data_IF_566496562879
#
_entry.id   IF_566496562879
#
_cell.length_a   1.000
_cell.length_b   1.000
_cell.length_c   1.000
_cell.angle_alpha   90.00
_cell.angle_beta   90.00
_cell.angle_gamma   90.00
#
_symmetry.space_group_name_H-M   'P 1'
#
loop_
_entity.id
_entity.type
_entity.pdbx_description
1 polymer ?
#
# COMPACT_ATOMS: atom_id res chain seq x y z
N UNK A 1 13.65 -3.70 22.33
CA UNK A 1 12.97 -5.22 21.46
C UNK A 1 11.45 -5.46 22.46
N UNK A 2 12.03 -5.85 23.28
CA UNK A 2 11.06 -6.37 24.75
C UNK A 2 9.81 -5.74 24.78
N UNK A 3 9.31 -4.98 24.55
CA UNK A 3 8.26 -4.26 24.95
C UNK A 3 6.97 -4.01 23.71
N UNK A 4 7.76 -4.51 22.64
CA UNK A 4 6.73 -4.69 21.55
C UNK A 4 6.46 -6.56 21.63
N UNK A 5 7.01 -6.59 21.96
CA UNK A 5 7.50 -8.38 21.77
C UNK A 5 6.04 -8.32 22.93
N UNK A 6 6.03 -8.07 24.61
CA UNK A 6 5.01 -7.73 25.32
C UNK A 6 3.84 -7.00 24.97
N UNK A 7 4.07 -6.66 24.26
CA UNK A 7 2.84 -5.66 23.71
C UNK A 7 1.83 -6.61 22.79
N UNK A 8 2.72 -7.19 21.95
CA UNK A 8 1.86 -8.56 20.87
C UNK A 8 1.66 -9.53 21.92
N UNK A 9 2.15 -10.08 22.77
CA UNK A 9 1.93 -11.52 23.73
C UNK A 9 0.84 -11.05 24.21
N UNK A 10 0.28 -9.90 24.64
CA UNK A 10 -0.89 -9.05 25.58
C UNK A 10 -2.10 -9.19 24.57
N UNK A 11 -1.97 -8.77 23.09
CA UNK A 11 -2.75 -8.75 22.19
C UNK A 11 -2.99 -10.23 21.77
N UNK A 12 -2.13 -11.19 21.48
CA UNK A 12 -2.44 -12.60 21.91
C UNK A 12 -3.28 -13.21 22.50
N UNK A 13 -3.26 -12.76 24.40
CA UNK A 13 -3.40 -13.41 25.10
C UNK A 13 -5.48 -13.10 25.44
N UNK A 14 -5.42 -11.68 24.59
CA UNK A 14 -6.95 -11.02 24.62
C UNK A 14 -7.76 -11.97 23.34
N UNK A 15 -7.38 -11.92 22.30
CA UNK A 15 -7.68 -12.61 21.42
C UNK A 15 -8.12 -14.36 21.90
N UNK A 16 -7.10 -15.00 21.89
CA UNK A 16 -7.09 -16.01 22.81
C UNK A 16 -8.30 -16.54 23.79
N UNK A 17 -8.41 -15.36 24.54
CA UNK A 17 -9.62 -15.25 25.58
C UNK A 17 -11.13 -15.43 24.70
N UNK A 18 -11.09 -14.68 23.59
CA UNK A 18 -12.59 -14.36 23.31
C UNK A 18 -12.61 -15.21 22.08
N UNK A 19 -11.88 -15.53 21.51
CA UNK A 19 -12.01 -16.52 20.07
C UNK A 19 -11.36 -18.15 19.99
N UNK A 20 -10.71 -18.46 21.34
CA UNK A 20 -10.27 -19.86 21.91
C UNK A 20 -8.77 -20.07 21.37
N UNK A 21 -8.31 -20.96 21.47
CA UNK A 21 -6.84 -21.22 21.45
C UNK A 21 -6.13 -21.41 20.14
N UNK A 22 -5.42 -20.77 20.24
CA UNK A 22 -4.46 -20.83 18.90
C UNK A 22 -5.15 -19.80 17.46
N UNK A 23 -6.19 -19.20 17.59
CA UNK A 23 -6.95 -17.48 17.22
C UNK A 23 -6.03 -16.76 16.98
N UNK A 24 -5.50 -16.12 17.83
CA UNK A 24 -4.82 -14.80 17.22
C UNK A 24 -3.55 -15.07 16.75
N UNK A 25 -2.37 -16.34 16.90
CA UNK A 25 -1.08 -16.27 16.47
C UNK A 25 -1.06 -16.79 14.71
N UNK A 26 -2.37 -17.48 14.72
CA UNK A 26 -2.58 -17.15 12.90
C UNK A 26 -2.52 -15.82 12.44
N UNK A 27 -3.19 -14.63 12.72
CA UNK A 27 -3.20 -13.19 11.96
C UNK A 27 -2.04 -12.60 12.55
N UNK A 28 -1.40 -13.00 14.33
CA UNK A 28 -0.17 -12.49 14.41
C UNK A 28 1.22 -13.00 13.59
N UNK A 29 1.57 -14.02 13.40
CA UNK A 29 2.32 -14.54 12.56
C UNK A 29 2.20 -14.06 11.27
N UNK A 30 1.14 -13.81 10.34
CA UNK A 30 0.68 -12.74 9.03
C UNK A 30 0.99 -11.89 8.97
N UNK A 31 0.92 -10.89 10.05
CA UNK A 31 1.47 -9.40 10.31
C UNK A 31 2.47 -9.39 10.29
N UNK A 32 3.53 -10.09 11.26
CA UNK A 32 4.94 -10.03 11.37
C UNK A 32 5.50 -10.44 10.03
N UNK A 33 4.60 -11.57 9.24
CA UNK A 33 5.85 -11.66 7.91
C UNK A 33 5.54 -10.57 6.66
N UNK A 34 3.76 -10.04 7.18
CA UNK A 34 3.94 -8.94 5.81
C UNK A 34 4.87 -7.66 6.59
N UNK A 35 5.09 -6.76 7.61
CA UNK A 35 5.93 -6.18 8.52
C UNK A 35 7.72 -6.80 7.76
N UNK A 36 7.87 -7.80 8.34
CA UNK A 36 8.88 -7.97 7.83
C UNK A 36 9.55 -7.74 6.33
N UNK A 37 8.44 -8.51 5.47
CA UNK A 37 8.52 -8.38 4.23
C UNK A 37 8.69 -6.81 3.84
N UNK A 38 7.99 -6.04 4.55
CA UNK A 38 8.19 -4.32 4.40
C UNK A 38 9.23 -3.87 4.96
N UNK A 39 10.02 -3.75 5.83
CA UNK A 39 11.04 -3.26 6.45
C UNK A 39 12.18 -3.62 5.47
N UNK A 40 12.39 -4.85 4.79
CA UNK A 40 12.81 -5.79 4.34
C UNK A 40 13.74 -4.66 2.79
N UNK A 41 12.30 -4.65 2.49
CA UNK A 41 12.47 -4.21 0.80
C UNK A 41 12.62 -2.45 1.17
N UNK A 42 12.25 -2.09 2.27
CA UNK A 42 11.98 -0.58 2.56
C UNK A 42 13.90 -0.32 2.67
N UNK A 43 14.76 -0.84 3.60
CA UNK A 43 16.08 -1.25 3.60
C UNK A 43 16.44 -1.25 2.57
N UNK A 44 16.09 -2.47 1.42
CA UNK A 44 16.95 -2.70 0.08
C UNK A 44 17.10 -1.60 -0.68
N UNK A 45 16.07 -0.47 -0.61
CA UNK A 45 15.40 0.31 -1.56
C UNK A 45 16.34 1.82 -1.10
N UNK A 46 16.78 1.76 -0.16
CA UNK A 46 17.19 2.74 1.09
C UNK A 46 18.66 2.50 0.51
N UNK A 47 19.23 1.29 0.41
CA UNK A 47 20.51 0.78 0.45
C UNK A 47 20.81 1.28 -0.81
N UNK A 48 20.28 0.62 -1.93
CA UNK A 48 20.39 0.78 -3.13
C UNK A 48 20.25 2.48 -3.52
N UNK A 49 19.61 2.94 -3.83
CA UNK A 49 20.12 4.60 -3.28
C UNK A 49 21.00 5.18 -2.58
N UNK A 50 21.77 5.12 -1.73
CA UNK A 50 22.85 5.34 -1.26
C UNK A 50 23.80 4.62 -2.14
N UNK A 51 24.24 3.37 -1.89
CA UNK A 51 25.05 2.76 -2.84
C UNK A 51 25.18 3.74 -4.56
N UNK A 52 24.00 4.05 -5.43
CA UNK A 52 23.47 4.90 -6.27
C UNK A 52 24.65 6.09 -6.04
N UNK A 53 24.19 6.96 -5.48
CA UNK A 53 24.70 8.25 -4.78
C UNK A 53 25.82 8.31 -4.55
N UNK A 54 26.37 7.41 -3.99
CA UNK A 54 28.02 7.08 -3.58
C UNK A 54 28.70 6.88 -5.09
N UNK A 55 28.63 6.17 -6.22
CA UNK A 55 29.21 5.73 -7.26
C UNK A 55 28.94 7.13 -7.58
N UNK A 56 27.58 7.75 -8.12
CA UNK A 56 27.69 9.47 -8.62
C UNK A 56 28.74 10.01 -7.87
N UNK A 57 28.71 10.31 -6.85
CA UNK A 57 30.00 10.67 -6.11
C UNK A 57 31.32 10.45 -6.24
N UNK A 58 31.40 9.40 -6.41
CA UNK A 58 32.93 8.90 -6.76
C UNK A 58 32.78 8.90 -8.40
N UNK A 59 31.97 9.02 -9.02
CA UNK A 59 32.46 9.57 -10.65
C UNK A 59 32.54 11.25 -10.62
N UNK A 60 32.01 11.67 -9.85
CA UNK A 60 32.38 12.81 -9.91
C UNK A 60 33.89 13.32 -9.65
N UNK A 61 34.29 12.42 -8.91
CA UNK A 61 35.76 13.01 -7.91
C UNK A 61 36.48 12.12 -9.37
N UNK A 62 36.30 11.67 -9.70
CA UNK A 62 37.51 10.91 -10.62
C UNK A 62 37.65 11.30 -12.28
N UNK A 63 36.45 12.31 -12.39
CA UNK A 63 36.84 13.29 -13.08
C UNK A 63 37.18 12.55 -14.45
N UNK A 64 35.61 13.39 -15.02
CA UNK A 64 35.91 13.00 -16.89
C UNK A 64 37.20 13.97 -17.67
N UNK A 65 38.19 13.66 -17.48
CA UNK A 65 39.24 13.80 -17.77
C UNK A 65 39.09 12.92 -19.78
N UNK A 66 37.47 13.08 -20.11
CA UNK A 66 38.09 13.59 -21.81
C UNK A 66 36.32 13.86 -22.12
N UNK A 67 36.19 15.36 -22.88
CA UNK A 67 35.33 15.76 -23.63
C UNK A 67 35.11 14.19 -24.99
N UNK A 68 34.26 14.14 -25.01
CA UNK A 68 33.60 14.15 -26.48
C UNK A 68 31.63 13.66 -26.67
N UNK A 69 31.52 15.04 -27.22
CA UNK A 69 29.86 15.00 -27.66
C UNK A 69 28.93 13.26 -27.75
N UNK A 70 27.88 13.85 -26.79
CA UNK A 70 26.86 13.56 -27.28
C UNK A 70 25.83 14.29 -26.74
N UNK A 71 25.58 15.39 -27.07
CA UNK A 71 24.18 15.97 -26.60
C UNK A 71 23.38 15.43 -26.28
N UNK A 72 22.88 14.67 -26.43
CA UNK A 72 21.25 14.20 -25.36
C UNK A 72 20.82 14.32 -24.08
N UNK A 73 21.34 14.81 -23.28
CA UNK A 73 21.07 15.25 -21.95
C UNK A 73 19.51 16.33 -21.76
N UNK A 74 18.38 15.02 -21.98
CA UNK A 74 16.91 15.70 -21.98
C UNK A 74 17.05 14.67 -20.33
N UNK A 75 17.03 15.03 -19.32
CA UNK A 75 16.16 14.75 -18.40
C UNK A 75 15.99 13.20 -18.03
N UNK A 76 16.52 13.00 -17.28
CA UNK A 76 16.06 12.31 -15.62
C UNK A 76 15.08 10.76 -15.89
N UNK A 77 15.07 9.86 -17.09
CA UNK A 77 14.67 8.71 -17.19
C UNK A 77 15.15 7.70 -16.34
N UNK A 78 15.12 7.49 -15.20
CA UNK A 78 15.09 6.32 -14.08
C UNK A 78 14.85 5.22 -14.74
N UNK A 79 15.37 3.96 -15.41
CA UNK A 79 14.74 2.76 -16.13
C UNK A 79 13.60 2.29 -15.51
N UNK A 80 13.50 2.69 -14.05
CA UNK A 80 11.89 2.57 -13.96
C UNK A 80 10.50 2.68 -14.06
N UNK A 81 10.86 4.08 -14.74
CA UNK A 81 9.72 5.00 -14.93
C UNK A 81 9.08 3.83 -16.33
N UNK A 82 10.18 3.62 -17.05
CA UNK A 82 9.62 3.32 -18.49
C UNK A 82 9.06 1.58 -18.03
N UNK A 83 9.54 0.79 -17.25
CA UNK A 83 8.85 -0.29 -16.58
C UNK A 83 7.70 -0.26 -16.23
N UNK A 84 7.27 0.86 -15.60
CA UNK A 84 5.95 0.74 -15.04
C UNK A 84 4.78 1.74 -16.18
N UNK A 85 5.34 2.71 -17.24
CA UNK A 85 4.83 3.36 -18.13
C UNK A 85 4.47 2.20 -18.98
N UNK A 86 5.61 1.14 -19.78
CA UNK A 86 4.92 -0.11 -20.15
C UNK A 86 4.04 -1.12 -19.77
N UNK A 87 3.81 -1.16 -18.35
CA UNK A 87 2.59 -1.73 -17.71
C UNK A 87 1.63 -1.47 -17.73
N UNK A 88 1.78 0.24 -17.54
CA UNK A 88 0.30 0.97 -17.94
C UNK A 88 0.13 0.86 -19.31
N UNK A 89 0.68 1.10 -19.96
CA UNK A 89 0.06 1.21 -21.62
C UNK A 89 -0.56 -0.44 -22.19
N UNK A 90 0.23 -1.54 -21.69
CA UNK A 90 0.23 -2.87 -22.37
C UNK A 90 -1.44 -3.03 -21.29
N UNK A 91 -2.22 -2.54 -20.15
CA UNK A 91 -3.82 -2.52 -20.35
C UNK A 91 -4.57 -1.90 -21.54
N UNK A 92 -4.87 -2.94 -22.64
CA UNK A 92 -5.77 -2.53 -23.35
C UNK A 92 -7.36 -2.26 -22.44
N UNK A 93 -7.74 -0.56 -22.62
CA UNK A 93 -9.36 -0.50 -22.51
C UNK A 93 -10.37 -1.36 -21.32
N UNK A 94 -10.66 -0.59 -20.18
CA UNK A 94 -12.07 -0.23 -20.12
C UNK A 94 -12.62 -0.79 -18.69
N UNK A 95 -12.45 0.16 -18.00
CA UNK A 95 -13.60 0.03 -17.08
C UNK A 95 -12.93 -0.25 -15.62
N UNK A 96 -13.48 0.61 -14.54
CA UNK A 96 -13.26 0.88 -13.33
C UNK A 96 -11.97 1.00 -12.46
N UNK A 97 -11.82 2.22 -12.04
CA UNK A 97 -10.97 2.88 -11.38
C UNK A 97 -10.92 1.76 -9.80
N UNK A 98 -10.19 0.79 -9.88
CA UNK A 98 -9.80 -0.15 -9.18
C UNK A 98 -8.46 -0.23 -8.59
N UNK A 99 -8.39 1.01 -7.85
CA UNK A 99 -7.08 1.62 -7.63
C UNK A 99 -7.55 1.10 -5.75
N UNK A 100 -6.77 -0.02 -4.84
CA UNK A 100 -7.35 -0.19 -3.67
C UNK A 100 -7.46 0.37 -2.71
N UNK A 101 -6.70 1.27 -2.35
CA UNK A 101 -6.71 2.50 -1.44
C UNK A 101 -7.38 3.61 -1.72
N UNK A 102 -8.11 4.08 -2.53
CA UNK A 102 -9.18 4.89 -2.81
C UNK A 102 -10.15 4.61 -1.91
N UNK A 103 -10.84 4.72 -0.98
CA UNK A 103 -12.00 4.88 -0.15
C UNK A 103 -13.21 4.84 -1.50
N UNK A 104 -13.97 3.59 -1.87
CA UNK A 104 -15.11 3.72 -2.84
C UNK A 104 -15.63 5.06 -2.36
N UNK A 105 -15.58 6.05 -2.98
CA UNK A 105 -16.89 7.32 -2.71
C UNK A 105 -17.78 6.79 -3.27
N UNK A 106 -19.02 6.47 -2.86
CA UNK A 106 -20.21 5.69 -3.54
C UNK A 106 -20.52 4.73 -3.02
N UNK A 107 -20.80 3.91 -1.93
CA UNK A 107 -22.09 2.98 -1.91
C UNK A 107 -22.62 2.27 -3.16
N UNK A 108 -22.47 1.63 -3.84
CA UNK A 108 -23.11 1.32 -5.67
C UNK A 108 -24.79 1.93 -5.30
N UNK A 109 -25.91 2.35 -6.33
CA UNK A 109 -26.46 2.71 -6.67
C UNK A 109 -27.96 2.08 -6.32
N UNK A 110 -27.38 0.56 -6.42
CA UNK A 110 -28.69 -0.48 -5.82
C UNK A 110 -28.81 -0.66 -4.09
N UNK A 111 -27.43 -0.42 -3.63
CA UNK A 111 -27.11 -0.79 -2.12
C UNK A 111 -27.57 0.75 -1.55
N UNK A 112 -27.79 1.81 -1.57
CA UNK A 112 -28.64 3.04 -1.31
C UNK A 112 -29.78 3.30 -1.66
N UNK A 113 -30.23 2.54 -2.87
CA UNK A 113 -31.93 2.19 -3.20
C UNK A 113 -32.26 1.48 -2.38
N UNK A 114 -31.32 0.45 -1.67
CA UNK A 114 -31.94 -0.73 -0.67
C UNK A 114 -31.85 0.02 0.64
N UNK A 115 -31.03 0.69 0.95
CA UNK A 115 -30.49 1.49 2.53
C UNK A 115 -31.92 2.29 2.37
N UNK A 116 -32.39 3.49 1.46
CA UNK A 116 -32.99 4.34 1.23
C UNK A 116 -34.62 3.41 1.68
N UNK A 117 -34.79 2.54 0.66
CA UNK A 117 -36.02 1.71 0.82
C UNK A 117 -36.36 0.98 2.87
N UNK A 118 -35.53 0.55 2.93
CA UNK A 118 -35.32 -0.12 4.33
C UNK A 118 -35.53 0.87 5.47
N UNK A 119 -34.64 2.04 5.16
CA UNK A 119 -34.43 3.67 6.15
C UNK A 119 -36.41 3.88 5.97
N UNK A 120 -37.03 4.00 4.72
CA UNK A 120 -38.23 4.97 4.68
C UNK A 120 -39.48 3.85 5.21
N UNK A 121 -39.26 2.56 5.07
CA UNK A 121 -40.20 1.19 5.73
C UNK A 121 -39.74 1.00 7.21
N UNK A 122 -38.39 1.36 7.84
CA UNK A 122 -38.44 1.39 8.87
C UNK A 122 -38.11 2.71 10.04
N UNK A 123 -38.32 3.60 9.16
CA UNK A 123 -38.25 5.03 10.34
C UNK A 123 -39.10 6.31 9.86
N UNK A 124 -40.20 6.14 8.42
CA UNK A 124 -40.94 7.30 8.15
C UNK A 124 -42.69 6.61 8.01
N UNK A 125 -42.48 5.60 9.22
CA UNK A 125 -44.04 4.92 9.80
C UNK A 125 -43.89 6.61 11.24
N UNK A 126 -44.43 7.56 10.82
CA UNK A 126 -45.57 8.23 12.03
C UNK A 126 -46.44 7.80 12.56
N UNK A 127 -46.19 6.99 13.38
CA UNK A 127 -46.96 6.65 14.83
C UNK A 127 -48.55 6.89 14.06
N UNK A 128 -49.47 5.77 14.09
CA UNK A 128 -51.06 5.59 13.63
C UNK A 128 -51.46 6.96 15.22
N UNK A 129 -51.81 7.79 15.06
CA UNK A 129 -52.50 8.49 16.37
C UNK A 129 -53.88 7.76 16.58
N UNK A 130 -53.77 7.03 17.71
CA UNK A 130 -54.45 6.32 18.51
C UNK A 130 -54.43 7.41 19.84
#
# INVERSE_FOLDING_TARGET
MDQVDQQMRSVEASFEAVAGVGAAQVYTRLALRAMSRHFRCLRDALVAQLRRLRRNKQSIIMGDTTTTTTLGATKGDTPRLKVLDQYLRQQPGTIVENYPWRPQRGLPERAVAVLRAWLFDHFLHPYEPH
#
